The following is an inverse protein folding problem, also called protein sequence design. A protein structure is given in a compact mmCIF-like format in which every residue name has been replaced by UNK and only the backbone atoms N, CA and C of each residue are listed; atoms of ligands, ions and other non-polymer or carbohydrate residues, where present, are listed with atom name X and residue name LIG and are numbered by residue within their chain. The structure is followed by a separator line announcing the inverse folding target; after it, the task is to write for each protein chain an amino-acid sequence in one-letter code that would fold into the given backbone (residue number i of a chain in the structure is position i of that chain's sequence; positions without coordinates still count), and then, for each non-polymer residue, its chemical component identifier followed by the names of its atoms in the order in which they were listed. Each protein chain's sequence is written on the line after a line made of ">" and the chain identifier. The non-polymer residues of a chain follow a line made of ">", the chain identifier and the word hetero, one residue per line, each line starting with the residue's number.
data_IF_246954627103
#
_entry.id   IF_246954627103
#
_cell.length_a   1.000
_cell.length_b   1.000
_cell.length_c   1.000
_cell.angle_alpha   90.00
_cell.angle_beta   90.00
_cell.angle_gamma   90.00
#
_symmetry.space_group_name_H-M   'P 1'
#
loop_
_entity.id
_entity.type
_entity.pdbx_description
1 polymer ?
#
# COMPACT_ATOMS: atom_id res chain seq x y z
N UNK A 1 15.26 -1.90 -28.35
CA UNK A 1 15.31 -3.05 -28.58
C UNK A 1 14.49 -3.98 -29.98
N UNK A 2 15.27 -4.13 -30.71
CA UNK A 2 14.97 -5.51 -31.89
C UNK A 2 13.90 -6.14 -31.88
N UNK A 3 12.95 -7.41 -32.10
CA UNK A 3 12.78 -8.15 -31.80
C UNK A 3 13.42 -9.43 -31.90
N UNK A 4 14.38 -9.52 -32.42
CA UNK A 4 15.53 -10.71 -32.55
C UNK A 4 15.92 -10.65 -30.95
N UNK A 5 16.79 -9.35 -30.81
CA UNK A 5 17.09 -9.14 -29.53
C UNK A 5 16.36 -9.31 -27.97
N UNK A 6 14.90 -9.05 -28.56
CA UNK A 6 13.62 -9.29 -27.18
C UNK A 6 13.76 -10.73 -27.14
N UNK A 7 13.71 -11.40 -27.65
CA UNK A 7 12.98 -13.04 -28.51
C UNK A 7 14.43 -14.01 -27.24
N UNK A 8 15.81 -13.11 -27.88
CA UNK A 8 16.92 -13.92 -27.42
C UNK A 8 17.16 -13.45 -25.39
N UNK A 9 16.47 -12.65 -25.43
CA UNK A 9 16.34 -11.97 -23.50
C UNK A 9 15.61 -12.77 -22.91
N UNK A 10 14.35 -12.45 -23.77
CA UNK A 10 13.06 -13.61 -23.58
C UNK A 10 13.69 -15.16 -22.96
N UNK A 11 14.29 -15.57 -23.96
CA UNK A 11 14.77 -17.24 -23.70
C UNK A 11 15.84 -17.04 -22.45
N UNK A 12 16.83 -16.28 -22.04
CA UNK A 12 17.33 -16.14 -20.59
C UNK A 12 16.83 -16.30 -19.95
N UNK A 13 15.40 -15.06 -19.77
CA UNK A 13 14.68 -14.88 -18.40
C UNK A 13 13.80 -16.19 -18.50
N UNK A 14 13.21 -17.06 -18.97
CA UNK A 14 12.61 -18.26 -18.39
C UNK A 14 13.07 -18.70 -17.67
N UNK A 15 12.23 -19.36 -16.87
CA UNK A 15 12.18 -20.46 -15.59
C UNK A 15 13.06 -21.70 -15.48
N UNK A 16 12.96 -21.67 -16.94
CA UNK A 16 14.17 -23.64 -17.12
C UNK A 16 15.79 -23.08 -17.62
N UNK A 17 15.56 -21.51 -17.88
CA UNK A 17 17.01 -21.11 -17.94
C UNK A 17 18.12 -21.09 -16.74
N UNK A 18 19.37 -21.62 -17.29
CA UNK A 18 20.96 -21.26 -16.70
C UNK A 18 20.48 -20.18 -15.40
N UNK A 19 20.99 -20.17 -14.11
CA UNK A 19 20.66 -19.32 -13.25
C UNK A 19 21.67 -18.34 -13.57
N UNK A 20 22.93 -18.76 -13.80
CA UNK A 20 24.10 -17.94 -14.03
C UNK A 20 23.76 -16.37 -15.30
N UNK A 21 23.47 -17.46 -16.22
CA UNK A 21 22.69 -16.68 -17.68
C UNK A 21 21.11 -15.45 -17.34
N UNK A 22 20.48 -16.11 -16.49
CA UNK A 22 19.21 -15.69 -15.91
C UNK A 22 19.77 -13.91 -15.24
N UNK A 23 20.93 -14.63 -14.02
CA UNK A 23 20.89 -13.80 -13.47
C UNK A 23 21.55 -12.41 -14.22
N UNK A 24 22.73 -12.77 -15.60
CA UNK A 24 23.02 -11.66 -16.59
C UNK A 24 21.93 -11.15 -16.86
N UNK A 25 20.94 -11.76 -18.04
CA UNK A 25 19.73 -11.27 -17.98
C UNK A 25 19.06 -10.35 -17.11
N UNK A 26 18.94 -10.63 -16.00
CA UNK A 26 17.81 -9.99 -14.79
C UNK A 26 18.97 -8.21 -14.46
N UNK A 27 20.39 -8.51 -14.71
CA UNK A 27 21.32 -7.37 -13.83
C UNK A 27 20.84 -6.18 -15.56
N UNK A 28 20.86 -6.92 -16.62
CA UNK A 28 20.70 -5.84 -17.74
C UNK A 28 19.29 -5.18 -17.81
N UNK A 29 18.38 -6.31 -17.65
CA UNK A 29 16.93 -5.64 -17.62
C UNK A 29 17.08 -4.54 -16.43
N UNK A 30 16.95 -4.60 -15.36
CA UNK A 30 17.33 -3.99 -14.29
C UNK A 30 18.21 -2.47 -14.86
N UNK A 31 19.18 -2.41 -15.35
CA UNK A 31 19.67 -1.81 -15.60
C UNK A 31 19.40 -0.90 -16.89
N UNK A 32 18.36 -1.40 -17.53
CA UNK A 32 16.96 -0.72 -18.66
C UNK A 32 15.96 0.33 -17.69
N UNK A 33 15.88 -0.48 -16.81
CA UNK A 33 14.99 0.32 -15.93
C UNK A 33 15.24 1.68 -15.78
N UNK A 34 16.68 1.37 -15.29
CA UNK A 34 16.71 3.03 -15.02
C UNK A 34 16.40 4.65 -15.60
N UNK A 35 16.94 3.72 -17.20
CA UNK A 35 16.34 5.27 -17.52
C UNK A 35 14.41 5.18 -18.27
N UNK A 36 14.29 6.30 -18.12
CA UNK A 36 13.05 6.33 -19.13
C UNK A 36 12.56 6.00 -20.28
N UNK A 37 13.60 5.51 -21.30
CA UNK A 37 13.47 5.08 -22.88
C UNK A 37 13.53 3.37 -22.08
N UNK A 38 14.61 2.94 -21.51
CA UNK A 38 14.38 1.57 -21.24
C UNK A 38 13.38 0.80 -20.50
N UNK A 39 12.47 1.73 -19.96
CA UNK A 39 11.30 1.57 -19.06
C UNK A 39 9.76 1.58 -20.31
N UNK A 40 9.57 2.41 -21.03
CA UNK A 40 8.84 2.69 -22.30
C UNK A 40 9.23 1.50 -23.01
N UNK A 41 10.72 1.27 -23.17
CA UNK A 41 10.75 -0.42 -23.90
C UNK A 41 9.98 -1.55 -24.00
N UNK A 42 10.23 -1.76 -22.26
CA UNK A 42 9.90 -2.78 -21.39
C UNK A 42 8.95 -2.77 -21.20
N UNK A 43 7.79 -1.72 -21.26
CA UNK A 43 6.30 -1.74 -21.14
C UNK A 43 5.56 -2.07 -22.48
N UNK A 44 6.11 -1.87 -23.47
CA UNK A 44 5.52 -1.84 -24.47
C UNK A 44 5.77 -3.69 -25.00
N UNK A 45 6.33 -4.55 -24.03
CA UNK A 45 6.97 -6.13 -24.03
C UNK A 45 5.59 -6.54 -23.15
N UNK A 46 4.78 -7.38 -23.54
CA UNK A 46 4.21 -7.90 -22.56
C UNK A 46 4.79 -9.63 -22.77
N UNK A 47 5.20 -9.90 -23.54
CA UNK A 47 6.14 -11.45 -23.32
C UNK A 47 7.12 -10.75 -22.28
N UNK A 48 8.20 -10.05 -22.42
CA UNK A 48 9.36 -9.88 -21.39
C UNK A 48 8.72 -9.34 -19.59
N UNK A 49 7.32 -8.51 -19.73
CA UNK A 49 7.06 -8.41 -18.40
C UNK A 49 6.30 -9.69 -17.47
N UNK A 50 5.24 -10.38 -18.57
CA UNK A 50 5.26 -12.08 -18.03
C UNK A 50 6.07 -12.97 -17.40
N UNK A 51 7.31 -12.41 -18.31
CA UNK A 51 9.12 -13.41 -17.92
C UNK A 51 8.96 -13.21 -16.31
N UNK A 52 9.43 -10.94 -16.27
CA UNK A 52 9.81 -11.29 -14.64
C UNK A 52 8.81 -10.91 -13.89
N UNK A 53 7.23 -10.81 -14.32
CA UNK A 53 6.54 -11.44 -13.17
C UNK A 53 6.53 -12.56 -12.66
N UNK A 54 6.91 -13.87 -13.54
CA UNK A 54 7.27 -15.16 -13.16
C UNK A 54 8.41 -15.44 -12.23
N UNK A 55 9.83 -14.58 -13.15
CA UNK A 55 10.77 -14.66 -11.86
C UNK A 55 10.64 -14.17 -10.75
N UNK A 56 9.42 -13.23 -10.03
CA UNK A 56 9.31 -12.73 -8.90
C UNK A 56 8.53 -14.06 -8.18
N UNK A 57 8.94 -15.34 -8.46
CA UNK A 57 8.51 -16.69 -7.57
C UNK A 57 9.78 -17.37 -7.80
N UNK A 58 11.09 -17.02 -8.11
CA UNK A 58 12.04 -17.98 -8.42
C UNK A 58 12.38 -18.48 -7.16
N UNK A 59 12.58 -18.97 -6.65
CA UNK A 59 13.17 -19.85 -5.12
C UNK A 59 14.35 -18.83 -4.56
N UNK A 60 15.40 -18.80 -5.96
CA UNK A 60 16.82 -18.12 -5.19
C UNK A 60 16.02 -16.87 -5.21
N UNK A 61 16.46 -15.97 -4.05
CA UNK A 61 16.34 -14.49 -3.79
C UNK A 61 17.16 -13.93 -4.33
N UNK A 62 18.45 -13.73 -4.90
CA UNK A 62 19.68 -13.63 -6.16
C UNK A 62 19.06 -12.91 -7.14
N UNK A 63 17.93 -14.15 -7.51
CA UNK A 63 16.95 -13.99 -8.94
C UNK A 63 16.15 -13.30 -8.85
N UNK A 64 15.12 -13.52 -7.65
CA UNK A 64 13.13 -13.06 -7.68
C UNK A 64 13.95 -11.50 -7.10
N UNK A 65 14.99 -10.93 -6.84
CA UNK A 65 15.31 -9.40 -6.04
C UNK A 65 15.45 -8.67 -6.99
N UNK A 66 16.28 -8.87 -8.29
CA UNK A 66 16.15 -8.14 -9.30
C UNK A 66 15.32 -7.91 -10.23
N UNK A 67 14.38 -9.45 -10.42
CA UNK A 67 13.32 -8.92 -11.28
C UNK A 67 11.93 -7.64 -10.46
N UNK A 68 11.97 -8.37 -9.34
CA UNK A 68 11.22 -6.86 -8.38
C UNK A 68 11.74 -5.77 -8.74
N UNK A 69 12.82 -5.20 -8.57
CA UNK A 69 13.57 -4.28 -8.58
C UNK A 69 13.21 -3.36 -10.29
N UNK A 70 13.37 -3.93 -10.95
CA UNK A 70 13.02 -4.01 -12.33
C UNK A 70 11.38 -3.34 -12.46
N UNK A 71 10.76 -4.91 -11.79
CA UNK A 71 9.24 -4.19 -12.27
C UNK A 71 9.16 -3.26 -11.49
N UNK A 72 9.65 -2.96 -10.02
CA UNK A 72 9.22 -1.31 -9.40
C UNK A 72 9.33 -0.49 -9.94
N UNK A 73 10.48 0.16 -11.23
CA UNK A 73 10.97 0.70 -11.65
C UNK A 73 9.83 1.02 -12.58
N UNK A 74 9.14 -0.19 -13.70
CA UNK A 74 8.45 0.03 -14.73
C UNK A 74 7.16 0.13 -14.20
N UNK A 75 6.45 -0.40 -12.87
CA UNK A 75 5.10 0.16 -12.24
C UNK A 75 5.25 1.75 -11.64
N UNK A 76 6.83 2.61 -11.44
CA UNK A 76 6.32 3.92 -11.33
C UNK A 76 5.66 5.01 -12.10
N UNK A 77 6.20 4.06 -13.95
CA UNK A 77 5.95 4.87 -15.02
C UNK A 77 4.27 4.82 -14.85
N UNK A 78 3.49 5.90 -15.43
CA UNK A 78 2.02 5.93 -15.84
C UNK A 78 1.44 5.16 -16.37
N UNK A 79 0.52 4.31 -16.75
CA UNK A 79 -0.32 3.20 -17.41
C UNK A 79 0.50 1.89 -16.95
N UNK A 80 1.68 1.58 -16.28
CA UNK A 80 2.31 0.57 -16.09
C UNK A 80 1.28 -0.59 -15.82
N UNK A 81 0.41 -0.26 -14.32
CA UNK A 81 -0.47 -0.85 -13.35
C UNK A 81 -1.38 -1.93 -14.49
N UNK A 82 -1.69 -1.32 -15.62
CA UNK A 82 -2.69 -2.15 -16.45
C UNK A 82 -2.00 -2.92 -17.03
N UNK A 83 0.07 -2.38 -17.20
CA UNK A 83 0.33 -4.02 -18.33
C UNK A 83 0.81 -5.00 -17.34
N UNK A 84 0.72 -4.72 -16.39
CA UNK A 84 1.35 -5.88 -15.00
C UNK A 84 0.08 -7.11 -14.51
N UNK A 85 -1.19 -6.26 -14.68
CA UNK A 85 -1.97 -6.62 -14.38
C UNK A 85 -1.98 -8.16 -14.06
N UNK A 86 -1.60 -9.12 -15.06
CA UNK A 86 -1.79 -10.08 -14.62
C UNK A 86 -0.94 -10.99 -13.99
N UNK A 87 -0.16 -9.96 -13.18
CA UNK A 87 0.75 -11.01 -11.87
C UNK A 87 0.23 -10.20 -10.69
N UNK A 88 -0.98 -9.29 -10.59
CA UNK A 88 -1.55 -9.10 -9.97
C UNK A 88 -2.21 -10.19 -8.59
N UNK A 89 -2.48 -11.53 -9.08
CA UNK A 89 -3.28 -12.51 -8.47
C UNK A 89 -1.96 -13.19 -7.83
N UNK A 90 -1.01 -13.64 -8.61
CA UNK A 90 0.79 -13.89 -8.00
C UNK A 90 1.16 -12.89 -6.59
N UNK A 91 1.67 -11.90 -6.79
CA UNK A 91 1.82 -10.65 -6.29
C UNK A 91 1.01 -10.69 -4.81
N UNK A 92 -0.36 -10.92 -4.93
CA UNK A 92 -1.02 -10.66 -4.13
C UNK A 92 -0.87 -12.17 -3.06
N UNK A 93 -0.65 -13.12 -3.63
CA UNK A 93 -0.17 -14.26 -2.93
C UNK A 93 0.49 -14.75 -2.81
N UNK A 94 1.76 -13.87 -2.93
CA UNK A 94 3.42 -14.20 -2.17
C UNK A 94 2.72 -13.10 -1.09
N UNK A 95 2.45 -12.04 -1.29
CA UNK A 95 2.45 -10.90 0.08
C UNK A 95 1.51 -11.82 1.25
N UNK A 96 0.44 -12.32 1.16
CA UNK A 96 -0.17 -13.14 1.91
C UNK A 96 0.34 -14.15 2.49
N UNK A 97 1.47 -14.90 1.77
CA UNK A 97 2.19 -15.47 2.47
C UNK A 97 3.32 -15.87 3.56
N UNK A 98 2.77 -16.18 4.40
CA UNK A 98 3.71 -16.08 5.63
C UNK A 98 5.27 -16.51 5.30
N UNK A 99 5.26 -17.58 4.34
CA UNK A 99 6.60 -18.28 3.77
C UNK A 99 7.72 -17.70 3.22
N UNK A 100 6.92 -16.87 2.10
CA UNK A 100 7.45 -15.89 1.31
C UNK A 100 8.95 -14.80 1.47
N UNK A 101 9.65 -14.92 1.26
CA UNK A 101 10.81 -14.17 1.58
C UNK A 101 11.13 -12.68 1.35
N UNK A 102 10.23 -11.76 0.14
CA UNK A 102 10.29 -10.57 -0.71
C UNK A 102 9.15 -10.22 -0.31
N UNK A 103 8.38 -9.91 0.94
CA UNK A 103 6.89 -9.76 1.02
C UNK A 103 6.93 -8.23 0.56
N UNK A 104 8.12 -7.80 1.29
CA UNK A 104 7.85 -5.87 0.93
C UNK A 104 8.16 -5.75 -0.08
N UNK A 105 9.06 -6.25 -1.11
CA UNK A 105 8.78 -5.72 -2.68
C UNK A 105 7.51 -6.17 -3.54
N UNK A 106 6.73 -7.27 -2.72
CA UNK A 106 5.72 -7.44 -3.55
C UNK A 106 4.96 -6.49 -2.79
N UNK A 107 4.76 -5.59 -1.70
CA UNK A 107 3.71 -4.97 -1.52
C UNK A 107 3.82 -3.14 -1.63
N UNK A 108 4.81 -3.10 -2.23
CA UNK A 108 5.62 -2.08 -3.14
C UNK A 108 5.43 -2.52 -4.27
N UNK A 109 5.43 -3.20 -4.57
CA UNK A 109 4.59 -3.98 -6.35
C UNK A 109 3.22 -3.24 -6.68
N UNK A 110 2.70 -3.62 -5.57
CA UNK A 110 1.04 -3.95 -5.64
C UNK A 110 0.38 -2.25 -5.34
N UNK A 111 1.22 -1.72 -4.37
CA UNK A 111 0.79 -0.11 -4.27
C UNK A 111 1.15 0.58 -5.35
N UNK A 112 2.25 -0.02 -6.26
CA UNK A 112 2.57 0.91 -7.40
C UNK A 112 1.88 0.52 -8.71
N UNK A 113 1.06 -0.34 -8.49
CA UNK A 113 0.06 -0.83 -9.83
C UNK A 113 -1.33 -0.27 -9.39
N UNK A 114 -1.57 -0.15 -8.22
CA UNK A 114 -2.75 0.06 -7.64
C UNK A 114 -3.22 1.50 -7.68
N UNK A 115 -2.20 2.17 -8.10
CA UNK A 115 -2.27 3.80 -8.11
C UNK A 115 -3.65 4.07 -9.34
N UNK A 116 -3.76 3.65 -10.20
CA UNK A 116 -4.68 3.62 -11.06
C UNK A 116 -6.26 2.86 -10.76
N UNK A 117 -7.54 3.47 -11.42
CA UNK A 117 -8.63 2.76 -10.91
C UNK A 117 -9.19 1.36 -11.29
N UNK A 118 -8.21 1.43 -13.00
CA UNK A 118 -8.25 -0.18 -13.38
C UNK A 118 -7.76 -1.30 -12.94
N UNK A 119 -6.49 -1.35 -12.73
CA UNK A 119 -5.52 -2.33 -11.73
C UNK A 119 -5.94 -2.32 -10.32
N UNK A 120 -6.63 -0.91 -9.90
CA UNK A 120 -6.80 -1.12 -8.35
C UNK A 120 -8.36 -1.92 -7.89
N UNK A 121 -9.17 -1.34 -8.97
CA UNK A 121 -10.20 -2.31 -9.18
C UNK A 121 -10.04 -4.32 -9.10
N UNK A 122 -9.13 -4.53 -10.49
CA UNK A 122 -8.82 -5.50 -10.48
C UNK A 122 -8.04 -6.48 -9.08
N UNK A 123 -7.92 -5.65 -8.21
CA UNK A 123 -6.98 -6.36 -7.37
C UNK A 123 -8.17 -6.36 -5.77
N UNK A 124 -8.74 -5.23 -5.78
CA UNK A 124 -9.86 -5.61 -4.89
C UNK A 124 -10.63 -6.73 -5.55
N UNK A 125 -10.98 -7.31 -6.86
CA UNK A 125 -11.83 -8.27 -6.91
C UNK A 125 -10.99 -9.21 -6.55
N UNK A 126 -9.99 -9.57 -6.95
CA UNK A 126 -8.88 -10.99 -6.64
C UNK A 126 -8.97 -10.62 -4.82
N UNK A 127 -8.76 -10.02 -4.17
CA UNK A 127 -9.24 -9.98 -2.66
C UNK A 127 -10.00 -10.47 -2.28
N UNK A 128 -11.55 -10.17 -3.07
CA UNK A 128 -12.81 -10.73 -2.51
C UNK A 128 -13.10 -11.92 -2.83
N UNK A 129 -12.17 -12.25 -4.21
CA UNK A 129 -12.34 -13.65 -4.63
C UNK A 129 -11.45 -14.53 -3.44
N UNK A 130 -10.23 -14.39 -3.24
CA UNK A 130 -9.71 -14.83 -2.11
C UNK A 130 -10.66 -14.75 -1.00
N UNK A 131 -10.98 -13.95 -0.22
CA UNK A 131 -11.80 -13.70 1.23
C UNK A 131 -13.05 -13.98 0.88
N UNK A 132 -13.59 -15.50 0.25
CA UNK A 132 -14.51 -16.05 0.15
C UNK A 132 -16.27 -15.71 -0.41
N UNK A 133 -15.99 -14.06 -0.33
CA UNK A 133 -17.17 -13.70 -0.81
C UNK A 133 -17.61 -12.31 0.30
N UNK A 134 -16.86 -11.81 0.83
CA UNK A 134 -16.82 -10.65 1.69
C UNK A 134 -16.25 -10.00 1.44
N UNK A 135 -16.19 -8.76 2.00
CA UNK A 135 -15.78 -7.01 1.46
C UNK A 135 -13.97 -7.45 1.21
N UNK A 136 -13.38 -8.42 1.36
CA UNK A 136 -12.19 -8.72 0.67
C UNK A 136 -10.74 -7.92 1.21
N UNK A 137 -11.18 -7.37 2.26
CA UNK A 137 -10.23 -6.55 2.65
C UNK A 137 -9.63 -7.21 4.34
N UNK A 138 -10.09 -7.91 4.92
CA UNK A 138 -9.73 -8.73 5.96
C UNK A 138 -8.36 -9.56 6.14
N UNK A 139 -8.05 -10.17 5.35
CA UNK A 139 -6.32 -10.56 5.67
C UNK A 139 -5.35 -9.49 5.16
N UNK A 140 -5.65 -8.56 4.29
CA UNK A 140 -4.75 -6.90 4.36
C UNK A 140 -4.63 -6.41 5.70
N UNK A 141 -6.00 -6.33 5.97
CA UNK A 141 -6.06 -5.55 7.47
C UNK A 141 -5.27 -5.84 8.40
N UNK A 142 -5.74 -7.70 8.95
CA UNK A 142 -4.69 -8.39 9.68
C UNK A 142 -3.32 -8.09 9.36
N UNK A 143 -3.02 -8.44 8.34
CA UNK A 143 -1.32 -8.18 7.98
C UNK A 143 -1.22 -6.34 8.25
N UNK A 144 -1.70 -5.46 8.05
CA UNK A 144 -1.54 -3.84 8.32
C UNK A 144 -1.60 -4.17 10.40
N UNK A 145 -2.62 -4.76 10.55
CA UNK A 145 -2.74 -4.33 11.96
C UNK A 145 -1.51 -5.44 13.43
N UNK A 146 -1.02 -6.36 12.70
CA UNK A 146 -0.21 -7.66 13.65
C UNK A 146 1.01 -6.48 13.58
N UNK A 147 1.44 -6.88 14.73
CA UNK A 147 3.75 -6.21 14.33
C UNK A 147 3.84 -7.06 13.86
N UNK A 148 4.80 -6.61 12.52
CA UNK A 148 5.28 -6.35 11.64
C UNK A 148 6.70 -7.76 12.51
N UNK A 149 6.49 -9.37 12.52
CA UNK A 149 7.47 -9.87 12.77
C UNK A 149 9.12 -9.78 11.87
N UNK A 150 9.28 -9.44 10.85
CA UNK A 150 9.97 -9.41 9.66
C UNK A 150 11.21 -8.06 9.97
N UNK A 151 12.51 -8.33 9.64
CA UNK A 151 13.49 -7.20 9.63
C UNK A 151 12.78 -6.26 8.44
N UNK A 152 12.99 -4.82 8.70
CA UNK A 152 12.35 -3.48 7.89
C UNK A 152 10.62 -3.64 7.76
N UNK A 153 10.51 -3.88 8.60
CA UNK A 153 8.43 -3.83 8.72
C UNK A 153 8.42 -3.59 7.33
N UNK A 154 7.74 -4.69 6.44
CA UNK A 154 7.18 -4.20 4.84
C UNK A 154 5.69 -4.29 5.17
N UNK A 155 5.44 -4.69 6.37
CA UNK A 155 4.30 -4.16 6.44
C UNK A 155 3.40 -3.00 6.54
N UNK A 156 4.51 -2.21 6.88
CA UNK A 156 4.47 -0.57 6.71
C UNK A 156 4.07 -0.32 5.71
N UNK A 157 4.24 -0.82 4.60
CA UNK A 157 3.77 -0.59 2.91
C UNK A 157 2.89 -0.68 2.77
N UNK A 158 1.80 -1.99 3.54
CA UNK A 158 0.40 -1.62 3.40
C UNK A 158 -0.35 -0.10 3.31
N UNK A 159 0.13 0.45 4.02
CA UNK A 159 -0.67 1.53 4.64
C UNK A 159 -0.35 2.24 3.16
N UNK A 160 -0.15 2.36 1.87
CA UNK A 160 -0.04 2.97 0.83
C UNK A 160 -1.29 1.88 -0.17
N UNK A 161 -1.25 0.88 0.10
CA UNK A 161 -2.14 0.00 -0.59
C UNK A 161 -3.77 0.28 -0.28
N UNK A 162 -3.85 0.35 1.24
CA UNK A 162 -5.18 0.68 1.59
C UNK A 162 -5.64 2.20 1.26
N UNK A 163 -4.70 2.77 1.24
CA UNK A 163 -5.05 4.48 0.64
C UNK A 163 -5.14 4.42 -1.01
N UNK A 164 -4.69 3.48 -1.89
CA UNK A 164 -5.13 3.35 -2.76
C UNK A 164 -6.44 2.30 -2.76
N UNK A 165 -6.74 1.52 -2.50
CA UNK A 165 -8.02 0.80 -2.31
C UNK A 165 -8.53 1.65 -2.31
N UNK A 166 -8.67 2.31 -0.43
CA UNK A 166 -10.10 3.40 -0.48
C UNK A 166 -10.39 4.48 -1.29
N UNK A 167 -9.80 4.09 -2.45
CA UNK A 167 -10.30 5.62 -3.31
C UNK A 167 -11.45 4.45 -4.04
N UNK A 168 -11.31 3.67 -4.35
CA UNK A 168 -12.44 3.13 -4.74
C UNK A 168 -13.82 2.80 -3.45
N UNK A 169 -15.64 3.00 -3.82
CA UNK A 169 -16.64 3.51 -3.51
C UNK A 169 -16.42 1.85 -2.75
N UNK A 170 -16.07 0.85 -3.37
CA UNK A 170 -16.17 -0.91 -2.97
C UNK A 170 -15.38 -1.17 -1.89
N UNK A 171 -14.51 -0.31 -1.67
CA UNK A 171 -13.20 -0.41 -0.79
C UNK A 171 -13.86 0.08 0.59
N UNK A 172 -14.80 1.44 0.37
CA UNK A 172 -14.70 2.65 1.79
C UNK A 172 -15.81 1.71 2.39
N UNK A 173 -17.02 1.02 1.68
CA UNK A 173 -18.25 0.14 1.73
C UNK A 173 -17.83 -0.86 2.95
N UNK A 174 -16.48 -1.43 2.40
CA UNK A 174 -16.03 -2.46 3.16
C UNK A 174 -14.93 -2.40 4.33
N UNK A 175 -14.45 -1.22 4.24
CA UNK A 175 -13.78 -0.58 5.78
C UNK A 175 -14.74 0.26 6.44
N UNK A 176 -16.02 1.12 5.93
CA UNK A 176 -16.88 1.41 7.22
C UNK A 176 -18.40 0.38 7.11
N UNK A 177 -18.04 -0.53 7.22
CA UNK A 177 -19.18 -1.64 7.53
C UNK A 177 -18.91 -1.90 8.60
N UNK A 178 -19.66 -1.28 9.79
CA UNK A 178 -20.28 -1.25 11.11
C UNK A 178 -19.83 -2.42 11.48
N UNK A 179 -20.33 -3.76 11.30
CA UNK A 179 -20.32 -5.23 11.90
C UNK A 179 -18.98 -5.32 11.72
N UNK A 180 -18.02 -5.05 10.94
CA UNK A 180 -16.67 -5.18 10.75
C UNK A 180 -15.36 -4.67 11.90
N UNK A 181 -15.57 -3.46 11.83
CA UNK A 181 -14.83 -2.97 13.00
C UNK A 181 -13.34 -2.64 11.83
N UNK A 182 -13.65 -2.53 11.10
CA UNK A 182 -11.94 -2.59 10.42
C UNK A 182 -11.46 -0.96 10.44
N UNK A 183 -12.37 0.17 9.86
CA UNK A 183 -11.93 1.57 10.35
C UNK A 183 -11.50 1.97 12.17
N UNK A 184 -11.95 1.25 12.49
CA UNK A 184 -11.28 1.41 14.34
C UNK A 184 -10.26 0.53 14.92
N UNK A 185 -9.82 -0.23 14.08
CA UNK A 185 -8.63 -1.37 13.91
C UNK A 185 -7.95 0.10 13.21
N UNK A 186 -8.21 0.43 12.61
CA UNK A 186 -7.03 1.29 12.15
C UNK A 186 -6.64 2.70 12.78
N UNK A 187 -7.51 2.91 13.69
CA UNK A 187 -7.38 4.15 14.08
C UNK A 187 -5.99 4.58 15.19
N UNK A 188 -5.59 3.47 15.90
CA UNK A 188 -4.28 3.90 16.80
C UNK A 188 -3.30 4.01 15.72
N UNK A 189 -3.17 3.55 14.61
CA UNK A 189 -2.13 3.91 13.62
C UNK A 189 -1.82 5.47 13.18
N UNK A 190 -3.17 6.45 12.96
CA UNK A 190 -2.96 7.69 12.99
C UNK A 190 -1.91 8.08 14.22
N UNK A 191 -1.57 7.62 15.07
CA UNK A 191 -0.22 7.64 15.74
C UNK A 191 1.18 7.07 16.38
N UNK A 192 0.72 6.33 15.07
CA UNK A 192 2.06 5.16 15.04
C UNK A 192 3.70 5.49 15.51
N UNK A 193 3.99 5.50 16.22
CA UNK A 193 5.59 6.39 16.63
C UNK A 193 6.36 5.64 15.41
N UNK A 194 6.36 4.35 15.26
CA UNK A 194 7.46 3.55 14.94
C UNK A 194 7.50 3.46 12.93
N UNK A 195 6.30 4.50 12.37
CA UNK A 195 6.40 4.10 11.30
C UNK A 195 5.20 5.35 10.63
N UNK A 196 6.24 6.41 9.80
CA UNK A 196 5.53 7.35 9.37
C UNK A 196 4.32 7.10 8.14
N UNK A 197 5.28 5.85 7.31
CA UNK A 197 4.34 5.14 6.37
C UNK A 197 2.98 4.26 7.03
N UNK A 198 3.03 4.13 7.86
CA UNK A 198 1.46 3.50 8.65
C UNK A 198 0.50 4.93 8.66
N UNK A 199 1.08 5.71 9.49
CA UNK A 199 0.28 6.85 9.62
C UNK A 199 -0.31 7.83 8.75
N UNK A 200 0.87 7.68 7.28
CA UNK A 200 0.38 8.28 5.96
C UNK A 200 -0.36 7.32 5.27
N UNK A 201 -0.21 6.28 5.56
CA UNK A 201 -1.56 5.03 4.89
C UNK A 201 -3.21 5.07 5.49
N UNK A 202 -2.62 5.32 6.98
CA UNK A 202 -4.23 5.99 7.62
C UNK A 202 -4.92 6.82 7.21
N UNK A 203 -4.03 7.68 7.51
CA UNK A 203 -4.93 9.13 7.28
C UNK A 203 -5.01 9.20 6.20
N UNK A 204 -4.35 8.81 4.87
CA UNK A 204 -5.20 9.06 3.24
C UNK A 204 -6.48 8.16 3.39
N UNK A 205 -6.40 7.06 4.17
CA UNK A 205 -7.52 6.52 3.99
C UNK A 205 -8.55 6.66 4.43
N UNK A 206 -8.34 7.26 6.00
CA UNK A 206 -9.73 8.21 6.80
C UNK A 206 -9.74 9.25 5.81
N UNK A 207 -9.19 9.96 5.40
CA UNK A 207 -9.93 10.89 3.88
C UNK A 207 -10.86 10.33 3.00
N UNK A 208 -10.40 9.22 2.46
CA UNK A 208 -11.12 8.94 1.21
C UNK A 208 -12.32 8.23 1.98
N UNK A 209 -12.16 7.43 3.02
CA UNK A 209 -13.68 7.41 3.69
C UNK A 209 -14.38 8.57 4.13
N UNK A 210 -13.98 9.13 4.72
CA UNK A 210 -15.16 10.81 4.70
C UNK A 210 -15.17 11.38 3.73
N UNK A 211 -14.98 11.01 2.59
CA UNK A 211 -15.55 11.77 1.32
C UNK A 211 -17.06 11.57 1.47
N UNK A 212 -17.51 9.98 1.48
CA UNK A 212 -19.25 10.03 2.17
C UNK A 212 -19.37 11.16 3.27
N UNK A 213 -20.89 11.80 2.95
CA UNK A 213 -20.77 12.62 4.32
C UNK A 213 -22.00 11.35 5.15
N UNK A 214 -22.59 10.49 4.29
CA UNK A 214 -23.75 9.75 4.59
C UNK A 214 -22.83 8.72 6.23
N UNK A 215 -21.88 8.33 6.52
CA UNK A 215 -21.20 8.07 7.54
C UNK A 215 -20.71 9.31 8.52
N UNK A 216 -20.36 9.98 8.40
CA UNK A 216 -20.23 11.00 8.90
C UNK A 216 -20.74 11.42 10.47
N UNK A 217 -22.45 11.13 10.68
CA UNK A 217 -22.97 10.61 11.93
C UNK A 217 -22.54 9.71 13.17
N UNK A 218 -22.29 8.46 12.36
CA UNK A 218 -21.75 7.28 12.66
C UNK A 218 -20.37 7.27 13.06
N UNK A 219 -19.11 7.71 12.11
CA UNK A 219 -17.90 7.82 12.45
C UNK A 219 -17.21 9.39 13.81
N UNK A 220 -18.23 9.61 13.87
CA UNK A 220 -18.27 10.88 15.06
C UNK A 220 -19.16 10.42 16.16
N UNK A 221 -19.48 9.05 15.88
CA UNK A 221 -20.39 8.66 17.22
C UNK A 221 -19.51 7.81 18.02
N UNK A 222 -19.91 7.85 19.44
CA UNK A 222 -19.10 7.39 20.61
C UNK A 222 -19.04 5.64 20.03
N UNK A 223 -19.48 5.05 19.15
CA UNK A 223 -19.20 3.86 18.80
C UNK A 223 -17.65 3.69 17.58
N UNK A 224 -17.65 4.73 17.29
CA UNK A 224 -16.43 4.64 16.46
C UNK A 224 -14.93 5.89 17.81
N UNK A 225 -15.81 6.92 17.37
CA UNK A 225 -14.92 7.92 17.94
C UNK A 225 -14.01 8.76 17.46
N UNK A 226 -14.09 9.04 15.69
CA UNK A 226 -13.46 9.53 15.10
C UNK A 226 -12.32 10.63 15.52
N UNK A 227 -12.85 11.62 15.99
CA UNK A 227 -12.66 13.10 16.36
C UNK A 227 -11.17 12.90 17.09
N UNK A 228 -11.04 12.65 18.28
CA UNK A 228 -9.81 12.48 18.87
C UNK A 228 -8.93 11.97 18.18
N UNK A 229 -8.64 10.65 17.15
CA UNK A 229 -7.80 10.31 16.33
C UNK A 229 -7.32 11.02 15.09
N UNK A 230 -8.11 12.14 14.82
CA UNK A 230 -7.87 12.99 14.11
C UNK A 230 -7.07 14.29 14.41
N UNK A 231 -7.63 14.39 15.77
CA UNK A 231 -7.16 15.71 15.96
C UNK A 231 -6.11 15.86 16.78
N UNK A 232 -5.37 14.39 17.96
CA UNK A 232 -4.53 14.03 18.85
C UNK A 232 -3.04 14.22 18.09
N UNK A 233 -3.04 13.95 16.63
CA UNK A 233 -1.54 14.03 15.83
C UNK A 233 -1.42 15.26 15.71
N UNK A 234 -2.76 16.28 15.44
CA UNK A 234 -2.07 18.04 14.91
C UNK A 234 -2.02 18.80 16.69
N UNK A 235 -2.23 17.91 17.53
CA UNK A 235 -1.94 18.71 19.02
C UNK A 235 -0.63 18.47 19.46
N UNK A 236 0.26 19.72 20.50
CA UNK A 236 0.40 20.02 20.72
C UNK A 236 1.30 20.39 22.34
N UNK A 237 1.73 20.43 22.82
CA UNK A 237 1.90 20.97 24.78
C UNK A 237 1.33 22.56 24.97
N UNK A 238 0.51 22.85 24.05
CA UNK A 238 -0.13 24.43 24.58
C UNK A 238 -1.11 23.86 25.64
N UNK A 239 -1.26 25.12 26.21
CA UNK A 239 -2.54 25.04 27.24
C UNK A 239 -2.86 26.57 26.79
N UNK A 240 -4.33 25.66 27.17
CA UNK A 240 -5.86 26.46 26.55
C UNK A 240 -6.47 26.87 28.30
N UNK A 241 -7.18 28.07 28.22
CA UNK A 241 -8.36 28.77 29.05
C UNK A 241 -9.36 27.26 29.60
N UNK A 242 -9.68 27.26 30.96
CA UNK A 242 -10.09 25.95 31.34
C UNK A 242 -11.45 26.03 30.43
N UNK A 243 -12.45 27.06 30.29
CA UNK A 243 -13.71 26.64 29.41
C UNK A 243 -13.44 26.04 28.32
N UNK A 244 -12.29 26.12 27.41
CA UNK A 244 -12.11 25.81 26.30
C UNK A 244 -11.02 24.39 26.29
N UNK A 245 -10.24 23.91 27.45
CA UNK A 245 -10.02 22.65 27.80
C UNK A 245 -11.29 21.21 28.22
N UNK A 246 -12.32 21.89 28.98
CA UNK A 246 -13.53 21.73 29.27
C UNK A 246 -14.24 20.79 27.87
N UNK A 247 -14.25 21.49 26.75
CA UNK A 247 -14.68 20.95 25.31
C UNK A 247 -14.30 20.97 24.54
N UNK A 248 -12.58 20.58 24.70
CA UNK A 248 -12.23 19.04 24.02
C UNK A 248 -12.47 17.69 24.33
N UNK A 249 -12.23 16.50 23.76
CA UNK A 249 -12.47 15.29 24.14
C UNK A 249 -11.23 15.01 24.91
N UNK A 250 -11.40 14.21 26.01
CA UNK A 250 -10.83 13.74 26.85
C UNK A 250 -9.54 13.14 26.31
N UNK A 251 -9.27 12.77 25.82
CA UNK A 251 -7.43 12.48 24.97
C UNK A 251 -6.64 13.77 24.75
N UNK A 252 -7.46 14.84 24.77
CA UNK A 252 -6.69 15.84 23.71
C UNK A 252 -6.10 16.90 24.96
N UNK A 253 -7.32 16.86 26.05
CA UNK A 253 -6.97 17.41 27.59
C UNK A 253 -5.63 17.48 28.42
N UNK A 254 -4.81 18.20 28.63
CA UNK A 254 -4.18 18.01 29.44
C UNK A 254 -2.77 17.91 29.04
N UNK A 255 -1.89 18.04 27.35
CA UNK A 255 -1.37 16.91 27.03
C UNK A 255 -0.25 17.28 28.13
N UNK A 256 0.97 16.15 28.14
CA UNK A 256 1.84 16.22 28.80
C UNK A 256 3.48 17.13 27.78
N UNK A 257 4.20 17.82 28.20
CA UNK A 257 5.24 18.68 27.75
C UNK A 257 6.04 18.29 26.45
N UNK A 258 6.07 16.63 26.42
CA UNK A 258 6.80 15.90 25.56
C UNK A 258 5.67 15.70 23.96
N UNK A 259 4.95 16.15 24.62
CA UNK A 259 3.61 15.98 23.14
C UNK A 259 4.23 16.54 21.72
N UNK A 260 4.41 15.90 20.88
CA UNK A 260 4.78 16.80 19.63
C UNK A 260 3.42 16.41 18.53
N UNK A 261 3.32 17.17 17.55
CA UNK A 261 2.45 17.03 16.45
C UNK A 261 2.93 16.25 15.66
N UNK A 262 2.37 15.76 14.59
CA UNK A 262 3.07 15.07 13.72
C UNK A 262 4.14 15.60 12.96
N UNK A 263 5.56 15.01 12.56
CA UNK A 263 6.29 15.81 12.14
C UNK A 263 5.95 16.08 10.27
N UNK A 264 5.46 15.43 10.02
CA UNK A 264 5.27 15.21 8.18
C UNK A 264 4.13 16.10 8.15
N UNK A 265 4.63 16.86 7.33
CA UNK A 265 3.54 18.03 6.82
C UNK A 265 2.46 17.69 5.75
N UNK A 266 2.66 16.33 4.91
CA UNK A 266 1.49 15.99 4.23
C UNK A 266 0.62 14.97 5.16
N UNK A 267 1.20 14.55 6.28
CA UNK A 267 0.27 13.66 7.20
C UNK A 267 -0.66 14.85 7.52
N UNK A 268 -0.08 16.05 7.79
CA UNK A 268 -1.02 16.97 8.88
C UNK A 268 -2.03 16.97 7.89
N UNK A 269 -1.61 17.89 6.34
CA UNK A 269 -2.41 18.02 5.40
C UNK A 269 -3.72 17.11 4.94
N UNK A 270 -3.66 15.76 5.21
CA UNK A 270 -4.24 14.78 4.81
C UNK A 270 -5.59 14.80 6.19
N UNK A 271 -4.83 14.91 7.39
CA UNK A 271 -5.73 14.86 8.77
C UNK A 271 -6.64 16.15 8.76
N UNK A 272 -5.80 17.70 8.23
CA UNK A 272 -6.42 18.66 8.07
C UNK A 272 -8.11 18.72 6.97
N UNK A 273 -7.60 18.28 6.18
CA UNK A 273 -8.86 17.55 4.71
C UNK A 273 -9.32 16.62 5.52
N UNK A 274 -9.64 15.82 6.23
CA UNK A 274 -10.19 14.87 6.55
C UNK A 274 -11.59 15.29 7.47
N UNK A 275 -10.93 16.55 8.20
CA UNK A 275 -12.03 17.53 9.27
C UNK A 275 -12.59 18.55 8.45
N UNK A 276 -12.09 18.92 7.18
CA UNK A 276 -12.59 19.83 6.16
C UNK A 276 -13.93 19.17 5.87
N UNK A 277 -14.17 17.78 5.50
CA UNK A 277 -15.17 17.05 4.47
C UNK A 277 -16.00 16.66 5.03
#
# INVERSE_FOLDING_TARGET
>A
MDERQAQELLGFLRPEARGDLKGRALRFVLGLTGGAEGRRLLLARPDLLAALLALTGEPRPELAEPAFHALLNLAAEPGAGGALRAGLPDLLRRLLDPAFPLPGLACALLANCSREEGPCRELLAELRRRGGGGAGLGPLLEAFCAQDPRPGAPWHQLGALLGNLSQLPEARDALLERSGGAVRRLLPFTQDAGSAARRRGVAGTLRNCCFDPRHHEWLLSEQVDLLPFLLLPLAGPEEFPEDEMERLPLDLQYLPAEKQREPEADIRQMLLETLLL
#
